data_IF_108918682783
#
_entry.id   IF_108918682783
#
_cell.length_a   1.000
_cell.length_b   1.000
_cell.length_c   1.000
_cell.angle_alpha   90.00
_cell.angle_beta   90.00
_cell.angle_gamma   90.00
#
_symmetry.space_group_name_H-M   'P 1'
#
loop_
_entity.id
_entity.type
_entity.pdbx_description
1 polymer ?
#
# COMPACT_ATOMS: atom_id res chain seq x y z
N UNK A 1 -18.30 3.10 -14.61
CA UNK A 1 -18.62 3.82 -13.09
C UNK A 1 -17.35 3.98 -12.86
N UNK A 2 -17.16 5.60 -12.51
CA UNK A 2 -15.84 6.29 -12.06
C UNK A 2 -15.60 6.36 -10.44
N UNK A 3 -14.66 4.98 -10.28
CA UNK A 3 -13.98 5.43 -8.57
C UNK A 3 -13.62 6.68 -8.15
N UNK A 4 -14.26 6.96 -6.56
CA UNK A 4 -13.60 8.17 -6.16
C UNK A 4 -12.70 7.68 -5.70
N UNK A 5 -11.87 9.18 -4.11
CA UNK A 5 -11.02 8.42 -3.26
C UNK A 5 -11.53 7.70 -2.07
N UNK A 6 -13.12 7.96 -1.79
CA UNK A 6 -13.95 7.36 -0.87
C UNK A 6 -13.63 5.99 -1.44
N UNK A 7 -13.76 5.46 -1.80
CA UNK A 7 -13.69 3.78 -2.60
C UNK A 7 -12.35 3.14 -2.56
N UNK A 8 -11.40 3.87 -1.54
CA UNK A 8 -10.20 3.27 -1.39
C UNK A 8 -10.09 2.80 -0.18
N UNK A 9 -10.45 1.58 -0.11
CA UNK A 9 -10.77 0.94 1.28
C UNK A 9 -9.25 0.58 1.90
N UNK A 10 -8.89 1.32 3.09
CA UNK A 10 -7.98 1.28 3.97
C UNK A 10 -6.88 2.03 3.80
N UNK A 11 -6.98 2.86 2.66
CA UNK A 11 -6.23 4.14 2.47
C UNK A 11 -6.36 5.31 3.77
N UNK A 12 -5.43 5.73 4.22
CA UNK A 12 -5.88 7.19 5.22
C UNK A 12 -4.95 8.40 3.83
N UNK A 13 -5.86 9.16 3.49
CA UNK A 13 -5.27 10.34 2.91
C UNK A 13 -4.64 11.46 3.65
N UNK A 14 -3.28 12.02 3.85
CA UNK A 14 -2.31 12.98 3.33
C UNK A 14 -2.26 14.19 2.96
N UNK A 15 -2.77 15.10 3.58
CA UNK A 15 -2.95 16.03 3.01
C UNK A 15 -3.90 16.06 1.99
N UNK A 16 -3.77 16.63 1.06
CA UNK A 16 -4.65 16.65 -0.41
C UNK A 16 -4.44 15.61 -1.44
N UNK A 17 -3.34 15.33 -1.44
CA UNK A 17 -2.56 14.51 -2.72
C UNK A 17 -1.66 13.13 -2.47
N UNK A 18 -1.58 13.41 -1.03
CA UNK A 18 -0.61 12.03 -1.03
C UNK A 18 -1.33 11.02 -0.19
N UNK A 19 -1.42 9.88 0.07
CA UNK A 19 -1.68 8.46 0.67
C UNK A 19 -1.30 7.17 1.35
N UNK A 20 -1.47 6.60 2.57
CA UNK A 20 -0.76 5.79 3.22
C UNK A 20 -1.64 4.60 3.15
N UNK A 21 -0.98 3.28 2.87
CA UNK A 21 -2.25 1.94 3.30
C UNK A 21 -1.02 1.19 4.29
N UNK A 22 -1.58 0.55 5.24
CA UNK A 22 -0.84 -0.71 5.60
C UNK A 22 -0.73 -1.99 4.27
N UNK A 23 0.42 -2.22 4.13
CA UNK A 23 0.69 -3.32 3.55
C UNK A 23 -0.06 -4.58 3.97
N UNK A 24 -0.58 -5.79 3.49
CA UNK A 24 -0.87 -6.35 3.53
C UNK A 24 0.05 -8.06 4.35
N UNK A 25 1.13 -7.39 4.12
CA UNK A 25 2.29 -8.51 4.45
C UNK A 25 2.96 -7.95 5.73
N UNK A 26 2.64 -6.29 6.02
CA UNK A 26 3.12 -5.78 7.46
C UNK A 26 1.57 -6.12 8.06
N UNK A 27 0.80 -6.68 8.03
CA UNK A 27 -0.44 -7.09 8.92
C UNK A 27 -0.09 -8.38 8.96
N UNK A 28 0.49 -8.96 8.32
CA UNK A 28 0.40 -10.82 8.76
C UNK A 28 1.72 -11.12 9.67
N UNK A 29 3.18 -9.84 8.75
CA UNK A 29 4.39 -10.09 10.05
C UNK A 29 3.66 -9.86 11.67
N UNK A 30 3.38 -8.66 11.59
CA UNK A 30 3.09 -8.25 12.84
C UNK A 30 2.23 -9.54 13.54
N UNK A 31 1.21 -9.86 13.13
CA UNK A 31 0.86 -11.06 13.48
C UNK A 31 1.47 -12.49 13.82
N UNK A 32 2.54 -13.02 13.44
CA UNK A 32 3.17 -14.28 13.20
C UNK A 32 2.64 -15.03 12.08
N UNK A 33 2.27 -13.94 10.86
CA UNK A 33 1.78 -15.30 10.39
C UNK A 33 2.84 -14.68 8.81
N UNK A 34 3.62 -14.91 8.80
CA UNK A 34 4.32 -14.71 7.48
C UNK A 34 5.13 -13.39 7.10
N UNK A 35 6.00 -13.07 6.12
CA UNK A 35 6.46 -12.20 5.59
C UNK A 35 6.64 -12.19 3.96
N UNK A 36 6.90 -11.12 3.40
CA UNK A 36 6.61 -10.96 2.24
C UNK A 36 8.09 -11.20 1.11
N UNK A 37 8.15 -11.36 -0.18
CA UNK A 37 9.11 -11.89 -1.02
C UNK A 37 10.46 -11.22 -0.95
N UNK A 38 10.24 -9.35 -0.38
CA UNK A 38 10.96 -8.98 0.26
C UNK A 38 12.16 -9.24 1.11
N UNK A 39 11.39 -9.79 2.26
CA UNK A 39 12.47 -9.92 3.85
C UNK A 39 13.10 -11.53 3.09
N UNK A 40 12.62 -12.05 2.07
CA UNK A 40 13.07 -13.43 1.54
C UNK A 40 13.93 -13.19 1.19
N UNK A 41 13.82 -12.76 -0.16
CA UNK A 41 15.60 -11.87 -1.11
C UNK A 41 16.03 -11.27 -0.65
N UNK A 42 15.72 -9.86 0.07
CA UNK A 42 16.47 -8.56 0.25
C UNK A 42 16.65 -8.57 1.41
N UNK A 43 16.25 -9.19 2.51
CA UNK A 43 16.41 -8.78 4.16
C UNK A 43 15.24 -7.61 4.64
N UNK A 44 14.64 -7.65 3.71
CA UNK A 44 13.67 -6.24 3.88
C UNK A 44 12.54 -6.42 5.32
N UNK A 45 12.63 -6.16 6.43
CA UNK A 45 12.14 -6.65 7.13
C UNK A 45 9.98 -6.34 6.96
N UNK A 46 9.17 -6.79 6.97
CA UNK A 46 7.39 -6.71 5.85
C UNK A 46 7.14 -6.19 7.04
N UNK A 47 7.30 -5.96 8.58
CA UNK A 47 6.72 -5.02 9.46
C UNK A 47 6.81 -3.89 9.58
N UNK A 48 7.96 -3.09 9.09
CA UNK A 48 8.98 -1.93 9.15
C UNK A 48 8.75 -1.03 7.82
N UNK A 49 8.32 -1.46 6.76
CA UNK A 49 8.14 -1.33 5.48
C UNK A 49 6.92 0.07 5.47
N UNK A 50 7.38 1.31 5.40
CA UNK A 50 5.69 2.04 5.13
C UNK A 50 5.26 1.84 3.63
N UNK A 51 3.69 1.40 2.97
CA UNK A 51 3.06 2.05 2.21
C UNK A 51 2.91 2.71 1.94
N UNK A 52 3.13 3.73 0.85
CA UNK A 52 2.83 4.90 0.51
C UNK A 52 2.68 5.44 -0.92
N UNK A 53 2.02 6.70 -1.62
CA UNK A 53 2.30 7.86 -2.38
C UNK A 53 2.30 8.85 -2.49
N UNK A 54 2.67 9.76 -2.47
CA UNK A 54 2.49 11.36 -2.53
C UNK A 54 1.55 12.06 -4.04
N UNK A 55 1.74 10.81 -4.80
CA UNK A 55 0.73 11.00 -6.17
C UNK A 55 -0.68 10.08 -6.54
N UNK A 56 -1.69 10.56 -5.96
CA UNK A 56 -2.96 10.02 -6.10
C UNK A 56 -3.65 9.60 -7.59
N UNK A 57 -3.00 10.51 -8.36
CA UNK A 57 -3.34 10.64 -9.57
C UNK A 57 -2.44 9.94 -10.89
N UNK A 58 -2.88 9.15 -12.07
CA UNK A 58 -2.11 8.65 -12.41
C UNK A 58 -2.61 9.05 -14.31
N UNK A 59 -1.60 9.34 -15.25
CA UNK A 59 -1.70 9.57 -16.23
C UNK A 59 -1.86 8.68 -17.25
N UNK A 60 -1.96 7.48 -16.68
CA UNK A 60 -2.01 6.07 -17.63
C UNK A 60 -3.65 5.54 -17.27
N UNK A 61 -4.03 4.70 -17.92
CA UNK A 61 -4.93 3.41 -17.60
C UNK A 61 -5.24 2.41 -17.92
N UNK A 62 -4.58 1.53 -16.96
CA UNK A 62 -3.56 0.43 -17.56
C UNK A 62 -4.91 -0.65 -16.96
N UNK A 63 -5.48 -1.70 -17.42
CA UNK A 63 -6.29 -2.49 -17.08
C UNK A 63 -6.39 -3.44 -15.40
N UNK A 64 -5.17 -3.09 -15.20
CA UNK A 64 -4.94 -3.88 -14.25
C UNK A 64 -5.21 -3.50 -12.98
N UNK A 65 -5.13 -1.73 -12.79
CA UNK A 65 -5.04 -0.71 -12.02
C UNK A 65 -6.69 -0.65 -11.11
#
# INVERSE_FOLDING_TARGET
MMKTLADLKGYQIVGKHSAVKTCLWLKKSLKDQGFCYKQKFYGISSHRCLQMTPALICNLSCIHC
#
